data_IF_997176595479
#
_entry.id   IF_997176595479
#
_cell.length_a   1.000
_cell.length_b   1.000
_cell.length_c   1.000
_cell.angle_alpha   90.00
_cell.angle_beta   90.00
_cell.angle_gamma   90.00
#
_symmetry.space_group_name_H-M   'P 1'
#
loop_
_entity.id
_entity.type
_entity.pdbx_description
1 polymer ?
#
# COMPACT_ATOMS: atom_id res chain seq x y z
N UNK A 1 -3.37 9.59 -34.42
CA UNK A 1 -2.42 9.26 -33.38
C UNK A 1 -3.91 8.36 -32.86
N UNK A 2 -3.00 7.33 -32.40
CA UNK A 2 -3.32 5.77 -31.34
C UNK A 2 -3.11 6.46 -29.91
N UNK A 3 -4.32 6.96 -29.24
CA UNK A 3 -4.28 7.07 -27.41
C UNK A 3 -4.03 5.45 -27.45
N UNK A 4 -2.99 5.15 -27.00
CA UNK A 4 -2.27 4.41 -26.34
C UNK A 4 -3.62 3.39 -25.06
N UNK A 5 -3.21 2.32 -24.48
CA UNK A 5 -4.07 1.89 -23.53
C UNK A 5 -3.69 2.06 -22.38
N UNK A 6 -4.44 2.35 -21.33
CA UNK A 6 -4.23 2.72 -19.58
C UNK A 6 -5.04 0.89 -19.11
N UNK A 7 -4.79 0.46 -18.08
CA UNK A 7 -5.19 -0.88 -17.80
C UNK A 7 -4.63 -0.56 -15.94
N UNK A 8 -5.16 -1.33 -15.19
CA UNK A 8 -5.21 -1.53 -13.71
C UNK A 8 -4.56 -2.35 -12.71
N UNK A 9 -4.07 -2.02 -11.79
CA UNK A 9 -3.39 -2.73 -10.91
C UNK A 9 -4.19 -3.19 -9.44
N UNK A 10 -4.17 -4.29 -8.94
CA UNK A 10 -4.85 -4.60 -7.53
C UNK A 10 -3.72 -5.22 -6.76
N UNK A 11 -3.20 -5.23 -6.09
CA UNK A 11 -1.94 -5.34 -4.88
C UNK A 11 -2.91 -6.42 -3.96
N UNK A 12 -2.48 -7.04 -4.07
CA UNK A 12 -2.65 -8.38 -2.69
C UNK A 12 -1.50 -8.30 -2.09
N UNK A 13 -1.15 -8.09 -0.45
CA UNK A 13 -0.29 -8.58 0.10
C UNK A 13 -1.26 -10.45 0.45
N UNK A 14 -0.92 -11.57 0.08
CA UNK A 14 -0.56 -12.60 0.55
C UNK A 14 -0.20 -12.59 1.89
N UNK A 15 -0.76 -12.32 3.03
CA UNK A 15 -0.60 -12.83 4.19
C UNK A 15 0.09 -13.91 4.54
N UNK A 16 1.16 -13.95 4.06
CA UNK A 16 2.30 -15.00 4.14
C UNK A 16 0.90 -15.69 5.81
N UNK A 17 1.26 -16.98 5.85
CA UNK A 17 1.00 -17.81 6.98
C UNK A 17 1.76 -17.44 8.11
N UNK A 18 1.40 -17.22 9.01
CA UNK A 18 2.09 -17.39 10.52
C UNK A 18 3.21 -18.42 10.42
N UNK A 19 4.44 -18.21 9.49
CA UNK A 19 5.02 -19.11 10.10
C UNK A 19 5.33 -19.42 11.77
N UNK A 20 4.36 -19.42 12.43
CA UNK A 20 4.80 -20.00 14.00
C UNK A 20 6.07 -20.58 13.92
N UNK A 21 7.07 -19.82 14.01
CA UNK A 21 8.48 -20.04 14.95
C UNK A 21 8.05 -20.20 15.99
N UNK A 22 7.29 -20.89 16.76
CA UNK A 22 6.89 -21.20 17.94
C UNK A 22 8.02 -22.35 18.33
N UNK A 23 8.96 -21.74 18.41
CA UNK A 23 10.08 -22.67 19.94
C UNK A 23 9.66 -21.41 20.93
N UNK A 24 8.71 -20.97 21.87
CA UNK A 24 8.99 -20.85 23.09
C UNK A 24 9.43 -19.91 23.80
N UNK A 25 8.30 -18.83 24.28
CA UNK A 25 8.20 -17.92 25.65
C UNK A 25 7.41 -17.45 26.37
N UNK A 26 6.83 -17.87 26.77
CA UNK A 26 6.07 -17.11 28.25
C UNK A 26 5.50 -15.32 27.42
N UNK A 27 4.75 -14.56 27.00
CA UNK A 27 4.35 -13.81 27.06
C UNK A 27 4.34 -12.62 28.61
N UNK A 28 5.37 -11.51 28.71
CA UNK A 28 5.21 -11.00 29.26
C UNK A 28 4.74 -9.45 29.97
N UNK A 29 4.66 -9.37 30.94
CA UNK A 29 3.50 -8.44 31.46
C UNK A 29 3.92 -6.63 30.78
N UNK A 30 5.07 -6.54 30.01
CA UNK A 30 5.60 -5.29 29.44
C UNK A 30 5.24 -5.03 28.10
N UNK A 31 3.11 -5.51 27.45
CA UNK A 31 3.22 -5.27 26.23
C UNK A 31 2.83 -3.77 25.39
N UNK A 32 3.85 -3.58 25.03
CA UNK A 32 4.28 -2.90 23.96
C UNK A 32 3.36 -2.09 23.18
N UNK A 33 2.84 -0.76 22.80
CA UNK A 33 1.86 -0.64 22.04
C UNK A 33 1.37 -0.90 20.94
N UNK A 34 0.25 -1.79 20.39
CA UNK A 34 0.03 -2.31 19.07
C UNK A 34 -0.10 -0.97 18.15
N UNK A 35 0.88 -0.75 17.51
CA UNK A 35 0.77 0.44 16.15
C UNK A 35 -0.04 -0.56 15.57
N UNK A 36 -0.76 0.67 14.71
CA UNK A 36 -2.31 0.04 14.12
C UNK A 36 -1.47 -0.33 12.96
N UNK A 37 -2.11 -1.24 12.06
CA UNK A 37 -1.07 -1.88 10.48
C UNK A 37 -1.35 -0.82 9.51
N UNK A 38 -2.34 0.05 9.63
CA UNK A 38 -2.20 1.01 8.11
C UNK A 38 -2.68 2.19 8.98
N UNK A 39 -2.30 3.52 8.35
CA UNK A 39 -2.35 5.07 8.40
C UNK A 39 -4.13 5.10 8.35
N UNK A 40 -4.65 6.08 9.42
CA UNK A 40 -6.06 6.05 9.39
C UNK A 40 -6.82 5.28 9.83
N UNK A 41 -6.31 3.73 10.21
CA UNK A 41 -7.69 3.11 10.50
C UNK A 41 -8.62 3.75 11.57
N UNK A 42 -9.94 3.45 10.59
CA UNK A 42 -11.06 3.40 11.21
C UNK A 42 -12.47 2.68 11.04
N UNK A 43 -13.42 2.85 11.97
CA UNK A 43 -14.50 2.08 11.25
C UNK A 43 -15.16 2.91 10.51
N UNK A 44 -15.20 2.47 8.84
CA UNK A 44 -16.23 3.35 7.98
C UNK A 44 -17.44 2.53 7.65
N UNK A 45 -18.49 3.38 7.94
CA UNK A 45 -19.74 2.53 7.30
C UNK A 45 -20.35 1.86 6.06
N UNK A 46 -20.38 0.41 6.03
CA UNK A 46 -21.04 -0.22 4.62
C UNK A 46 -22.10 -0.47 4.72
N UNK A 47 -22.75 -0.27 3.57
CA UNK A 47 -22.65 -0.15 2.03
C UNK A 47 -21.48 1.33 2.11
N UNK A 48 -20.33 1.08 1.63
CA UNK A 48 -19.38 2.86 1.51
C UNK A 48 -19.92 3.30 0.05
N UNK A 49 -20.25 4.78 0.37
CA UNK A 49 -19.74 5.42 -0.96
C UNK A 49 -19.08 7.11 -0.28
N UNK A 50 -18.35 7.61 -1.28
CA UNK A 50 -18.19 9.10 -1.12
C UNK A 50 -17.60 9.47 -2.69
N UNK A 51 -17.47 11.00 -2.30
CA UNK A 51 -17.16 11.60 -3.15
C UNK A 51 -15.73 11.94 -2.62
N UNK A 52 -15.10 11.81 -4.20
CA UNK A 52 -13.90 12.23 -4.21
C UNK A 52 -13.82 13.86 -4.30
N UNK A 53 -12.26 14.43 -3.77
CA UNK A 53 -12.53 15.93 -3.55
C UNK A 53 -12.21 16.40 -5.24
N UNK A 54 -11.26 15.76 -6.16
CA UNK A 54 -10.55 15.56 -6.75
C UNK A 54 -11.38 14.40 -8.04
N UNK A 55 -11.58 14.67 -9.27
CA UNK A 55 -12.12 13.75 -9.97
C UNK A 55 -10.67 12.52 -10.04
N UNK A 56 -10.37 11.25 -10.29
CA UNK A 56 -9.90 10.38 -10.26
C UNK A 56 -8.87 10.73 -11.77
N UNK A 57 -7.31 10.73 -11.90
CA UNK A 57 -6.08 10.78 -12.56
C UNK A 57 -4.74 10.52 -12.51
N UNK A 58 -4.34 10.03 -13.58
CA UNK A 58 -3.33 9.29 -13.67
C UNK A 58 -2.50 9.81 -11.98
N UNK A 59 -1.31 8.18 -11.93
CA UNK A 59 -0.66 8.50 -10.81
C UNK A 59 -1.69 8.50 -8.63
N UNK A 60 -2.59 8.76 -9.17
CA UNK A 60 -3.49 8.95 -7.62
C UNK A 60 -4.15 6.99 -7.94
N UNK A 61 -4.07 6.77 -6.43
CA UNK A 61 -4.57 5.58 -5.73
C UNK A 61 -5.76 5.52 -4.88
N UNK A 62 -6.97 4.66 -5.18
CA UNK A 62 -7.49 4.26 -4.13
C UNK A 62 -7.17 3.16 -3.62
N UNK A 63 -7.25 3.25 -2.10
CA UNK A 63 -6.28 1.75 -1.40
C UNK A 63 -7.48 1.79 0.16
N UNK A 64 -8.24 0.54 -0.06
CA UNK A 64 -9.47 -0.01 0.53
C UNK A 64 -8.64 -1.13 1.70
N UNK A 65 -8.97 -1.10 2.66
CA UNK A 65 -8.78 -2.50 3.71
C UNK A 65 -10.12 -2.68 4.23
N UNK A 66 -10.14 -3.80 4.36
CA UNK A 66 -11.47 -4.69 5.30
C UNK A 66 -11.56 -5.90 4.79
N UNK A 67 -12.46 -6.44 5.82
CA UNK A 67 -12.73 -7.87 6.19
C UNK A 67 -13.63 -8.80 5.45
N UNK A 68 -13.72 -9.66 4.75
CA UNK A 68 -14.65 -10.04 3.64
C UNK A 68 -15.62 -11.29 4.99
N UNK A 69 -16.87 -10.93 4.54
CA UNK A 69 -17.78 -11.93 5.23
C UNK A 69 -17.57 -13.58 5.13
N UNK A 70 -17.48 -14.20 6.01
CA UNK A 70 -17.38 -15.91 6.02
C UNK A 70 -17.68 -16.26 5.01
N UNK A 71 -19.32 -16.18 4.32
CA UNK A 71 -19.73 -17.18 3.55
C UNK A 71 -20.15 -15.54 2.24
N UNK A 72 -19.19 -14.95 1.81
CA UNK A 72 -19.39 -13.90 0.53
C UNK A 72 -19.77 -14.81 -0.67
N UNK A 73 -20.69 -13.89 -1.57
CA UNK A 73 -20.92 -13.86 -3.01
C UNK A 73 -20.08 -12.89 -3.57
N UNK A 74 -20.33 -11.54 -3.42
CA UNK A 74 -19.75 -10.53 -3.96
C UNK A 74 -18.89 -9.17 -3.19
N UNK A 75 -18.02 -8.72 -3.85
CA UNK A 75 -17.51 -7.49 -2.65
C UNK A 75 -17.17 -6.66 -4.22
N UNK A 76 -18.00 -5.63 -4.35
CA UNK A 76 -17.67 -4.82 -5.69
C UNK A 76 -17.00 -3.30 -5.26
N UNK A 77 -15.95 -3.11 -5.97
CA UNK A 77 -15.42 -1.53 -6.16
C UNK A 77 -15.51 -1.17 -6.95
N UNK A 78 -16.41 0.27 -7.39
CA UNK A 78 -16.69 1.23 -8.13
C UNK A 78 -16.75 2.45 -8.40
N UNK A 79 -16.22 3.25 -9.28
CA UNK A 79 -15.90 4.04 -10.29
C UNK A 79 -17.04 4.91 -10.64
N UNK A 80 -17.48 5.85 -10.19
CA UNK A 80 -18.79 6.35 -10.96
C UNK A 80 -18.49 7.97 -11.52
N UNK A 81 -18.81 8.60 -12.84
CA UNK A 81 -19.16 9.77 -13.29
C UNK A 81 -20.41 10.70 -12.95
N UNK A 82 -20.73 10.30 -11.11
CA UNK A 82 -22.10 10.83 -10.41
C UNK A 82 -22.22 10.24 -8.96
N UNK A 83 -23.22 11.18 -8.55
CA UNK A 83 -23.57 10.73 -7.39
C UNK A 83 -24.67 9.08 -7.30
N UNK A 84 -25.46 8.93 -8.08
CA UNK A 84 -26.47 8.17 -8.76
C UNK A 84 -25.95 7.00 -8.67
N UNK A 85 -26.78 5.68 -8.25
CA UNK A 85 -26.74 4.06 -8.80
C UNK A 85 -26.61 4.14 -10.05
N UNK A 86 -27.12 4.92 -11.31
CA UNK A 86 -27.68 4.52 -12.55
C UNK A 86 -26.17 5.78 -13.55
N UNK A 87 -25.82 6.19 -13.07
CA UNK A 87 -24.56 7.30 -13.09
C UNK A 87 -23.28 6.27 -13.71
N UNK A 88 -22.75 6.86 -15.32
CA UNK A 88 -21.51 5.96 -15.90
C UNK A 88 -20.58 6.42 -15.05
N UNK A 89 -20.37 3.98 -15.15
CA UNK A 89 -19.07 3.43 -14.15
C UNK A 89 -18.15 3.17 -15.09
N UNK A 90 -16.99 4.26 -15.25
CA UNK A 90 -15.71 3.68 -16.32
C UNK A 90 -15.27 2.58 -15.92
N UNK A 91 -15.10 2.19 -14.49
CA UNK A 91 -14.78 0.69 -13.88
C UNK A 91 -15.56 0.55 -12.55
N UNK A 92 -16.39 -1.15 -13.28
CA UNK A 92 -16.89 -1.66 -12.23
C UNK A 92 -15.53 -2.90 -12.00
N UNK A 93 -15.38 -2.83 -10.66
CA UNK A 93 -14.95 -4.20 -10.14
C UNK A 93 -15.84 -5.09 -9.32
N UNK A 94 -15.82 -6.36 -9.45
CA UNK A 94 -16.47 -7.61 -9.08
C UNK A 94 -15.93 -8.30 -8.69
N UNK A 95 -15.31 -8.54 -7.58
CA UNK A 95 -14.62 -10.07 -6.40
C UNK A 95 -16.39 -10.84 -6.26
N UNK A 96 -15.66 -11.97 -7.21
CA UNK A 96 -17.16 -13.04 -6.83
C UNK A 96 -16.93 -14.29 -6.91
N UNK A 97 -16.93 -14.53 -5.28
CA UNK A 97 -16.58 -15.27 -5.19
C UNK A 97 -17.13 -16.64 -5.42
N UNK A 98 -18.80 -16.73 -5.65
CA UNK A 98 -19.49 -18.05 -6.05
C UNK A 98 -19.17 -18.32 -7.50
N UNK A 99 -18.39 -17.71 -8.90
CA UNK A 99 -17.79 -17.97 -9.64
C UNK A 99 -16.30 -18.94 -9.82
N UNK A 100 -16.48 -19.72 -10.77
CA UNK A 100 -14.91 -20.70 -10.81
C UNK A 100 -15.32 -21.98 -9.87
N UNK A 101 -14.72 -22.98 -10.09
CA UNK A 101 -14.47 -24.49 -9.75
C UNK A 101 -13.64 -24.36 -8.15
N UNK A 102 -12.71 -23.70 -7.77
CA UNK A 102 -11.67 -23.63 -6.75
C UNK A 102 -11.17 -22.56 -6.38
N UNK A 103 -11.62 -21.07 -7.03
CA UNK A 103 -11.18 -19.63 -6.39
C UNK A 103 -11.96 -18.53 -7.11
N UNK A 104 -12.75 -17.96 -7.07
CA UNK A 104 -13.18 -16.86 -7.20
C UNK A 104 -12.92 -16.28 -8.31
N UNK A 105 -13.70 -15.37 -8.87
CA UNK A 105 -13.10 -14.25 -10.28
C UNK A 105 -12.87 -12.87 -9.53
N UNK A 106 -12.31 -11.87 -10.04
CA UNK A 106 -12.46 -10.64 -10.54
C UNK A 106 -13.21 -10.25 -11.83
N UNK A 107 -14.34 -9.90 -11.66
CA UNK A 107 -14.79 -9.17 -12.88
C UNK A 107 -14.61 -7.97 -13.11
N UNK A 108 -14.39 -7.61 -14.28
CA UNK A 108 -13.90 -5.85 -14.57
C UNK A 108 -14.79 -5.81 -15.55
N UNK A 109 -15.80 -4.67 -15.77
CA UNK A 109 -16.88 -4.07 -16.47
C UNK A 109 -16.74 -2.62 -17.03
N UNK A 110 -17.51 -1.90 -17.63
CA UNK A 110 -18.06 -0.52 -17.53
C UNK A 110 -19.61 -0.32 -18.07
N UNK A 111 -20.00 0.36 -17.08
CA UNK A 111 -21.54 0.88 -17.10
C UNK A 111 -21.42 1.79 -18.41
N UNK A 112 -22.11 2.29 -19.37
CA UNK A 112 -22.71 3.70 -19.87
C UNK A 112 -23.61 3.35 -20.39
N UNK A 113 -24.61 4.91 -19.91
CA UNK A 113 -26.09 4.67 -20.07
C UNK A 113 -26.85 3.90 -19.61
N UNK A 114 -26.37 3.10 -18.70
CA UNK A 114 -27.15 2.16 -18.37
C UNK A 114 -27.25 0.67 -18.77
N UNK A 115 -26.36 0.92 -19.85
CA UNK A 115 -25.54 -0.73 -20.80
C UNK A 115 -24.77 -0.86 -20.11
N UNK A 116 -24.49 -2.32 -19.53
CA UNK A 116 -23.19 -3.00 -19.26
C UNK A 116 -22.61 -3.48 -21.04
N UNK A 117 -21.05 -3.06 -20.97
CA UNK A 117 -20.33 -3.57 -21.94
C UNK A 117 -20.07 -4.89 -22.00
N UNK A 118 -19.96 -5.16 -23.12
CA UNK A 118 -19.60 -6.89 -23.42
C UNK A 118 -18.61 -7.13 -24.13
N UNK A 119 -17.71 -7.91 -24.07
CA UNK A 119 -17.94 -9.01 -22.55
C UNK A 119 -17.59 -8.48 -22.17
N UNK A 120 -17.29 -8.96 -20.88
CA UNK A 120 -17.08 -9.11 -19.23
C UNK A 120 -15.57 -9.47 -19.30
N UNK A 121 -14.83 -8.94 -18.64
CA UNK A 121 -13.62 -9.43 -18.65
C UNK A 121 -12.94 -9.97 -17.24
N UNK A 122 -12.28 -11.19 -17.15
CA UNK A 122 -12.14 -11.84 -15.99
C UNK A 122 -10.39 -12.03 -15.35
N UNK A 123 -10.37 -12.46 -14.11
CA UNK A 123 -9.04 -13.06 -13.66
C UNK A 123 -9.50 -13.88 -12.73
N UNK A 124 -8.58 -14.50 -11.98
CA UNK A 124 -8.59 -15.40 -11.30
C UNK A 124 -8.73 -14.38 -9.77
N UNK A 125 -9.72 -14.52 -8.85
CA UNK A 125 -9.67 -14.02 -7.71
C UNK A 125 -8.24 -14.42 -6.56
N UNK A 126 -7.64 -13.37 -6.22
CA UNK A 126 -6.61 -14.03 -4.93
C UNK A 126 -7.59 -13.69 -3.42
N UNK A 127 -8.58 -13.43 -3.43
CA UNK A 127 -9.40 -12.86 -2.16
C UNK A 127 -9.94 -14.52 -1.79
N UNK A 128 -10.00 -14.19 -0.30
CA UNK A 128 -10.85 -15.92 -0.24
C UNK A 128 -11.78 -15.35 1.17
N UNK A 129 -12.90 -16.15 1.65
CA UNK A 129 -13.99 -16.00 2.47
C UNK A 129 -13.30 -15.32 3.78
N UNK A 130 -13.75 -15.20 4.56
CA UNK A 130 -12.97 -14.65 6.28
C UNK A 130 -11.85 -13.90 6.19
N UNK A 131 -11.03 -13.54 4.91
CA UNK A 131 -9.94 -13.49 4.89
C UNK A 131 -9.77 -11.99 5.11
N UNK A 132 -8.67 -10.88 5.05
CA UNK A 132 -8.05 -9.41 4.91
C UNK A 132 -8.70 -9.35 3.03
N UNK A 133 -9.08 -7.98 2.79
CA UNK A 133 -9.41 -7.35 1.76
C UNK A 133 -8.86 -6.25 1.49
N UNK A 134 -7.75 -6.50 1.24
CA UNK A 134 -6.66 -4.95 0.64
C UNK A 134 -6.29 -5.16 -0.72
N UNK A 135 -7.35 -3.68 -1.25
CA UNK A 135 -7.24 -3.87 -2.44
C UNK A 135 -6.69 -2.28 -2.82
N UNK A 136 -6.05 -2.15 -3.97
CA UNK A 136 -5.69 -0.99 -4.53
C UNK A 136 -6.12 -0.74 -5.64
N UNK A 137 -6.24 0.34 -5.93
CA UNK A 137 -6.82 0.85 -7.35
C UNK A 137 -5.65 1.48 -8.15
N UNK A 138 -5.03 2.09 -9.05
CA UNK A 138 -4.11 2.85 -9.39
C UNK A 138 -4.77 3.75 -10.67
N UNK A 139 -4.82 4.82 -11.01
CA UNK A 139 -4.74 5.73 -11.97
C UNK A 139 -4.37 5.43 -13.41
N UNK A 140 -3.04 5.11 -13.24
CA UNK A 140 -1.67 4.22 -14.42
C UNK A 140 -1.01 3.23 -13.53
N UNK A 141 -0.95 1.89 -14.39
CA UNK A 141 -0.67 0.84 -14.20
C UNK A 141 -1.02 -0.22 -13.23
N UNK A 142 -0.68 -1.47 -13.14
CA UNK A 142 -1.09 -2.65 -13.42
C UNK A 142 -0.51 -4.55 -12.59
N UNK A 143 -1.51 -4.65 -11.89
CA UNK A 143 -1.23 -6.29 -11.48
C UNK A 143 -1.72 -7.44 -11.04
N UNK A 144 -3.51 -7.76 -11.72
CA UNK A 144 -3.67 -8.62 -11.25
C UNK A 144 -4.15 -9.30 -12.74
N UNK A 145 -4.32 -8.66 -14.08
CA UNK A 145 -4.47 -8.66 -15.34
C UNK A 145 -4.95 -7.25 -15.69
N UNK A 146 -4.54 -7.56 -17.36
CA UNK A 146 -5.28 -6.64 -18.35
C UNK A 146 -6.45 -6.01 -18.57
N UNK A 147 -7.16 -5.26 -17.96
CA UNK A 147 -7.86 -4.72 -18.15
C UNK A 147 -8.09 -3.32 -19.39
N UNK A 148 -8.57 -3.73 -20.62
CA UNK A 148 -8.71 -2.92 -21.66
C UNK A 148 -9.89 -1.58 -21.26
N UNK A 149 -9.41 -0.46 -21.10
CA UNK A 149 -10.34 0.55 -20.28
C UNK A 149 -11.30 0.78 -21.69
N UNK A 150 -12.94 0.34 -21.78
CA UNK A 150 -13.39 1.10 -22.81
C UNK A 150 -13.36 2.73 -22.71
N UNK A 151 -13.80 3.10 -21.75
CA UNK A 151 -13.89 4.85 -21.20
C UNK A 151 -12.83 5.19 -20.36
N UNK A 152 -12.38 6.89 -20.47
CA UNK A 152 -11.66 6.95 -19.52
C UNK A 152 -12.25 6.83 -18.33
N UNK A 153 -11.06 7.19 -17.58
CA UNK A 153 -11.38 7.39 -15.86
C UNK A 153 -11.61 8.62 -14.90
N UNK A 154 -11.15 9.63 -16.51
CA UNK A 154 -11.40 10.87 -16.00
C UNK A 154 -12.51 11.79 -15.83
N UNK A 155 -12.81 12.01 -14.79
CA UNK A 155 -14.32 12.66 -14.39
C UNK A 155 -14.64 11.84 -13.31
N UNK A 156 -14.39 10.66 -13.27
CA UNK A 156 -15.14 9.43 -11.95
C UNK A 156 -14.45 10.64 -10.78
N UNK A 157 -15.80 10.73 -9.97
CA UNK A 157 -15.73 11.88 -8.69
C UNK A 157 -16.68 11.40 -7.66
N UNK A 158 -17.15 9.71 -7.53
CA UNK A 158 -17.36 9.03 -6.61
C UNK A 158 -16.72 7.42 -6.68
N UNK A 159 -16.51 7.13 -5.66
CA UNK A 159 -15.91 6.06 -5.35
C UNK A 159 -16.62 5.00 -4.33
N UNK A 160 -17.20 3.58 -4.51
CA UNK A 160 -18.29 2.75 -3.42
C UNK A 160 -17.50 1.38 -3.44
N UNK A 161 -17.51 0.82 -2.05
CA UNK A 161 -17.17 -0.41 -1.60
C UNK A 161 -18.21 -0.79 -1.15
N UNK A 162 -19.01 -2.10 -2.15
CA UNK A 162 -20.46 -2.79 -1.71
C UNK A 162 -20.24 -3.94 -1.94
N UNK A 163 -21.54 -4.62 -0.81
CA UNK A 163 -21.46 -5.91 -0.99
C UNK A 163 -21.20 -6.77 0.55
N UNK A 164 -20.63 -8.01 0.44
CA UNK A 164 -20.14 -8.88 1.81
C UNK A 164 -19.25 -8.53 2.41
N UNK A 165 -18.79 -7.44 2.90
CA UNK A 165 -17.79 -6.78 3.34
C UNK A 165 -18.29 -7.05 5.18
N UNK A 166 -17.49 -7.58 6.06
CA UNK A 166 -17.38 -7.45 7.54
C UNK A 166 -17.42 -5.82 8.21
N UNK A 167 -16.27 -6.04 7.52
CA UNK A 167 -15.77 -4.26 7.77
C UNK A 167 -14.61 -3.59 6.88
N UNK A 168 -15.13 -2.31 6.67
CA UNK A 168 -13.74 -1.11 6.39
C UNK A 168 -13.55 -0.79 7.08
N UNK A 169 -11.91 -0.71 6.95
CA UNK A 169 -11.17 -0.07 8.51
C UNK A 169 -10.21 1.03 7.68
N UNK A 170 -9.98 1.12 6.14
CA UNK A 170 -9.23 2.09 5.48
C UNK A 170 -9.63 2.23 4.62
N UNK A 171 -9.82 3.61 4.20
CA UNK A 171 -10.10 4.12 2.82
C UNK A 171 -9.56 5.77 2.65
N UNK A 172 -8.31 5.71 1.29
CA UNK A 172 -7.24 6.29 0.82
C UNK A 172 -7.84 6.79 -0.71
N UNK A 173 -7.75 7.91 -0.91
CA UNK A 173 -7.51 8.40 -1.93
C UNK A 173 -6.86 9.23 -2.55
N UNK A 174 -5.54 9.59 -3.10
CA UNK A 174 -4.51 10.53 -3.32
C UNK A 174 -3.76 9.83 -4.49
N UNK A 175 -2.44 10.53 -3.90
CA UNK A 175 -1.48 10.22 -4.82
C UNK A 175 -1.07 11.13 -6.16
N UNK A 176 0.33 11.14 -6.39
CA UNK A 176 0.47 11.90 -7.45
C UNK A 176 1.96 11.43 -8.02
N UNK A 177 2.43 12.20 -9.17
CA UNK A 177 3.90 11.62 -9.86
C UNK A 177 4.75 11.91 -8.56
N UNK A 178 5.41 11.39 -7.94
CA UNK A 178 6.48 11.71 -7.64
C UNK A 178 8.05 11.92 -7.68
N UNK A 179 8.83 13.06 -7.60
CA UNK A 179 10.01 13.50 -8.02
C UNK A 179 11.12 12.13 -7.84
N UNK A 180 11.83 11.47 -8.43
CA UNK A 180 12.83 10.92 -8.69
C UNK A 180 14.29 11.90 -8.72
N UNK A 181 14.85 12.04 -7.54
CA UNK A 181 14.98 11.66 -6.10
C UNK A 181 13.86 12.20 -5.53
N UNK A 182 13.48 11.91 -4.91
CA UNK A 182 12.21 12.25 -3.92
C UNK A 182 12.64 12.82 -2.44
N UNK A 183 12.54 14.26 -2.35
CA UNK A 183 12.89 14.80 -0.69
C UNK A 183 11.49 15.23 -0.47
N UNK A 184 11.23 15.00 1.28
CA UNK A 184 10.00 15.67 1.85
C UNK A 184 10.37 16.07 3.42
N UNK A 185 9.59 17.39 3.70
CA UNK A 185 10.07 17.51 5.22
C UNK A 185 9.72 16.44 5.78
N UNK A 186 9.70 15.51 6.47
CA UNK A 186 9.23 14.11 7.47
C UNK A 186 9.14 14.49 8.77
N UNK A 187 9.65 15.30 9.37
CA UNK A 187 9.99 15.63 11.25
C UNK A 187 9.17 14.14 11.60
N UNK A 188 10.20 13.52 11.68
CA UNK A 188 9.74 12.25 12.59
C UNK A 188 10.04 12.06 13.62
N UNK A 189 9.39 12.78 14.86
CA UNK A 189 9.97 12.44 16.37
C UNK A 189 9.21 11.28 16.82
N UNK A 190 10.09 11.05 18.05
CA UNK A 190 9.76 10.25 18.39
C UNK A 190 8.37 9.29 18.87
N UNK A 191 7.66 8.69 18.55
CA UNK A 191 5.94 8.60 18.40
C UNK A 191 5.54 8.55 17.72
N UNK A 192 5.82 9.08 16.55
CA UNK A 192 5.49 9.12 14.76
C UNK A 192 5.66 7.87 13.53
N UNK A 193 5.43 7.89 13.08
CA UNK A 193 5.52 6.81 12.26
C UNK A 193 5.32 7.30 10.86
N UNK A 194 6.17 7.20 9.49
CA UNK A 194 6.54 7.26 8.36
C UNK A 194 6.16 5.79 7.28
N UNK A 195 4.57 5.65 6.76
CA UNK A 195 4.25 4.85 5.52
C UNK A 195 4.77 5.48 4.06
N UNK A 196 4.97 4.37 3.72
CA UNK A 196 5.49 4.54 1.92
C UNK A 196 5.07 3.38 1.48
N UNK A 197 4.22 3.45 0.29
CA UNK A 197 4.27 2.18 -0.51
C UNK A 197 4.83 3.08 -1.47
N UNK A 198 5.50 1.70 -2.26
CA UNK A 198 6.74 2.16 -3.70
C UNK A 198 7.27 0.68 -4.09
N UNK A 199 7.16 0.51 -5.42
CA UNK A 199 7.40 -0.33 -6.40
C UNK A 199 8.77 -0.32 -6.89
N UNK A 200 10.22 -0.99 -7.06
CA UNK A 200 11.13 -1.06 -7.02
C UNK A 200 10.81 -1.77 -8.46
N UNK A 201 11.82 -1.13 -9.32
CA UNK A 201 11.83 -0.81 -10.60
C UNK A 201 13.44 -1.55 -11.10
N UNK A 202 14.08 -1.00 -10.57
CA UNK A 202 15.38 -1.05 -10.25
C UNK A 202 16.45 -2.34 -9.60
N UNK A 203 17.65 -2.41 -9.15
CA UNK A 203 18.40 -3.62 -8.39
C UNK A 203 18.53 -2.72 -6.83
N UNK A 204 18.15 -1.18 -6.71
CA UNK A 204 18.50 -0.99 -5.67
C UNK A 204 17.33 0.33 -5.79
N UNK A 205 16.88 0.45 -4.19
CA UNK A 205 15.86 1.48 -3.83
C UNK A 205 16.63 1.90 -2.36
N UNK A 206 17.00 2.93 -1.95
CA UNK A 206 17.23 3.55 -0.73
C UNK A 206 16.31 4.99 0.02
N UNK A 207 16.51 4.32 1.06
CA UNK A 207 15.27 5.14 1.96
C UNK A 207 16.40 6.22 3.18
N UNK A 208 16.16 7.27 2.87
CA UNK A 208 17.27 7.92 3.64
C UNK A 208 16.52 8.98 4.76
N UNK A 209 16.68 8.81 6.17
CA UNK A 209 16.12 10.30 7.43
C UNK A 209 17.21 11.01 7.46
N UNK A 210 17.13 11.60 6.93
CA UNK A 210 18.42 12.62 7.25
C UNK A 210 17.86 14.01 8.64
N UNK A 211 18.71 14.23 9.49
CA UNK A 211 18.69 15.04 10.91
C UNK A 211 18.60 16.43 9.94
N UNK A 212 18.51 17.78 10.76
CA UNK A 212 18.86 18.94 10.64
C UNK A 212 20.39 19.57 10.63
N UNK A 213 21.08 18.67 11.01
CA UNK A 213 22.54 18.82 10.42
C UNK A 213 23.02 17.95 9.05
N UNK A 214 22.31 16.85 8.69
CA UNK A 214 22.35 16.56 7.62
C UNK A 214 23.03 14.80 7.80
N UNK A 215 23.49 14.47 9.04
CA UNK A 215 23.80 13.10 8.88
C UNK A 215 22.63 12.36 8.89
N UNK A 216 22.40 11.22 8.50
CA UNK A 216 21.59 9.92 7.96
C UNK A 216 21.58 9.19 9.37
N UNK A 217 20.31 9.27 10.05
CA UNK A 217 20.20 8.61 11.17
C UNK A 217 20.03 7.76 10.99
N UNK A 218 18.84 7.12 9.56
CA UNK A 218 18.58 5.75 9.22
C UNK A 218 18.71 5.93 7.75
N UNK A 219 19.76 5.05 6.89
CA UNK A 219 19.84 4.36 5.60
C UNK A 219 19.23 2.94 5.78
N UNK A 220 18.38 3.14 4.65
CA UNK A 220 17.49 1.29 4.50
C UNK A 220 18.05 1.46 2.88
N UNK A 221 18.68 0.30 2.83
CA UNK A 221 19.13 0.37 1.17
C UNK A 221 18.34 -1.20 0.79
N UNK A 222 17.31 -1.21 -0.30
CA UNK A 222 16.91 -2.24 -0.50
C UNK A 222 17.60 -3.00 -1.96
N UNK A 223 18.39 -3.77 -1.82
CA UNK A 223 19.62 -4.51 -2.66
C UNK A 223 19.17 -5.67 -3.34
N UNK A 224 18.16 -5.77 -4.40
CA UNK A 224 17.48 -6.93 -5.30
C UNK A 224 18.65 -7.97 -5.63
N UNK A 225 19.57 -7.34 -6.12
CA UNK A 225 20.63 -8.15 -6.57
C UNK A 225 21.42 -8.87 -5.64
N UNK A 226 21.75 -8.43 -4.45
CA UNK A 226 22.44 -8.73 -3.82
C UNK A 226 21.42 -9.60 -2.42
N UNK A 227 20.19 -9.89 -2.60
CA UNK A 227 18.95 -10.57 -1.66
C UNK A 227 19.18 -9.89 -0.31
N UNK A 228 19.33 -8.73 -0.08
CA UNK A 228 19.36 -7.95 1.11
C UNK A 228 19.01 -7.08 1.51
N UNK A 229 18.48 -6.59 2.88
CA UNK A 229 18.44 -4.79 2.55
C UNK A 229 19.40 -4.53 4.17
N UNK A 230 20.36 -3.43 3.56
CA UNK A 230 21.39 -2.93 4.32
C UNK A 230 20.64 -1.91 5.06
N UNK A 231 20.90 -1.77 6.61
CA UNK A 231 20.90 -0.53 7.51
C UNK A 231 21.67 0.09 7.88
N UNK A 232 21.97 1.50 7.90
CA UNK A 232 23.58 1.65 8.66
C UNK A 232 23.00 3.40 9.11
N UNK A 233 24.21 4.53 9.14
CA UNK A 233 23.29 5.55 9.79
C UNK A 233 24.73 6.32 9.36
N UNK A 234 25.15 7.26 8.61
CA UNK A 234 26.29 8.08 8.13
C UNK A 234 26.41 9.32 9.28
N UNK A 235 27.57 9.87 9.82
CA UNK A 235 27.28 10.23 10.92
C UNK A 235 28.56 11.29 10.41
N UNK A 236 28.81 12.70 10.20
CA UNK A 236 29.96 13.62 10.38
C UNK A 236 30.71 13.09 8.73
N UNK A 237 30.04 12.44 7.79
CA UNK A 237 29.98 12.14 6.49
C UNK A 237 30.79 10.73 6.89
N UNK A 238 30.80 9.68 7.98
CA UNK A 238 31.21 8.91 8.32
C UNK A 238 30.21 7.64 8.38
N UNK A 239 30.16 6.45 7.41
CA UNK A 239 29.11 5.61 7.51
C UNK A 239 29.76 4.41 8.85
N UNK A 240 28.56 4.28 9.37
CA UNK A 240 28.94 3.51 10.61
C UNK A 240 29.19 1.81 10.39
N UNK A 241 28.78 0.91 11.33
CA UNK A 241 28.85 -0.61 10.83
C UNK A 241 27.34 -0.98 10.03
N UNK A 242 27.62 -1.78 9.01
CA UNK A 242 26.14 -2.12 8.50
C UNK A 242 25.50 -3.11 9.11
N UNK A 243 24.35 -2.99 9.26
CA UNK A 243 23.28 -4.20 9.60
C UNK A 243 22.49 -5.15 8.59
N UNK A 244 23.17 -5.92 8.16
CA UNK A 244 22.41 -6.61 7.20
C UNK A 244 21.45 -8.02 7.60
N UNK A 245 21.35 -8.35 8.59
CA UNK A 245 20.31 -9.27 9.36
C UNK A 245 19.23 -9.43 8.65
N UNK A 246 18.50 -10.65 8.23
CA UNK A 246 17.15 -10.65 7.49
C UNK A 246 17.21 -11.17 6.35
N UNK A 247 16.23 -11.79 5.80
CA UNK A 247 16.12 -11.89 4.20
C UNK A 247 15.55 -10.86 3.68
N UNK A 248 15.52 -10.72 2.53
CA UNK A 248 14.97 -9.62 2.09
C UNK A 248 13.47 -10.49 1.22
N UNK A 249 11.94 -9.77 2.02
CA UNK A 249 11.08 -10.02 2.13
C UNK A 249 10.33 -9.52 1.08
N UNK A 250 10.88 -8.70 0.09
CA UNK A 250 10.27 -8.27 -1.00
C UNK A 250 10.33 -8.77 -2.52
N UNK A 251 10.04 -8.45 -3.01
CA UNK A 251 10.27 -8.86 -4.96
C UNK A 251 10.45 -7.64 -5.63
N UNK A 252 11.31 -8.07 -6.53
CA UNK A 252 11.20 -6.61 -8.23
C UNK A 252 10.04 -6.47 -8.74
N UNK A 253 9.55 -5.51 -9.05
CA UNK A 253 8.36 -4.80 -9.20
C UNK A 253 7.02 -5.52 -8.90
N UNK A 254 6.97 -5.43 -7.77
CA UNK A 254 5.90 -5.57 -7.06
C UNK A 254 5.87 -4.45 -6.04
N UNK A 255 4.45 -4.06 -5.78
CA UNK A 255 4.34 -2.92 -4.27
C UNK A 255 4.57 -3.66 -2.94
N UNK A 256 5.33 -2.76 -2.48
CA UNK A 256 5.52 -3.03 -1.04
C UNK A 256 5.33 -1.82 -0.01
N UNK A 257 4.81 -1.81 1.01
CA UNK A 257 4.35 -1.15 1.88
C UNK A 257 5.76 -0.93 3.24
N UNK A 258 6.70 -0.19 2.96
CA UNK A 258 7.63 0.30 4.06
C UNK A 258 6.90 0.99 5.66
N UNK A 259 7.06 0.66 6.41
CA UNK A 259 6.61 1.33 7.59
C UNK A 259 7.75 1.53 8.68
N UNK A 260 8.14 2.43 8.77
CA UNK A 260 9.10 3.38 9.73
C UNK A 260 9.13 3.84 11.30
N UNK A 261 8.78 3.30 12.16
CA UNK A 261 8.04 4.07 13.54
C UNK A 261 9.02 4.27 14.28
N UNK A 262 9.28 5.51 14.67
CA UNK A 262 10.55 6.58 15.18
C UNK A 262 9.91 6.24 16.98
N UNK A 263 10.64 4.85 17.60
CA UNK A 263 10.58 4.68 18.60
C UNK A 263 11.79 5.70 20.34
N UNK A 264 11.59 5.33 21.11
CA UNK A 264 12.62 6.29 21.75
C UNK A 264 13.92 5.50 21.79
N UNK A 265 13.84 4.04 21.50
CA UNK A 265 15.10 4.11 21.71
C UNK A 265 15.71 3.18 20.34
N UNK A 266 15.13 3.23 19.26
CA UNK A 266 15.23 2.12 18.07
C UNK A 266 14.16 3.26 16.81
N UNK A 267 14.51 2.70 15.67
CA UNK A 267 13.31 2.92 14.70
C UNK A 267 12.86 1.26 14.59
N UNK A 268 11.59 0.80 14.23
CA UNK A 268 10.93 -0.14 14.06
C UNK A 268 10.49 -0.17 12.66
N UNK A 269 11.37 -1.04 12.40
CA UNK A 269 11.05 -1.45 10.84
C UNK A 269 10.05 -2.46 10.24
N UNK A 270 9.08 -2.55 9.51
CA UNK A 270 8.15 -2.84 8.89
C UNK A 270 7.97 -3.18 7.70
N UNK A 271 7.66 -4.56 6.82
CA UNK A 271 7.15 -4.51 5.52
C UNK A 271 6.49 -5.40 5.22
N UNK A 272 5.67 -4.22 4.49
CA UNK A 272 4.40 -5.03 4.78
C UNK A 272 3.24 -5.58 5.80
N UNK A 273 3.49 -4.92 6.85
CA UNK A 273 2.61 -4.99 8.03
C UNK A 273 3.57 -5.69 8.49
N UNK A 274 4.39 -6.52 8.38
CA UNK A 274 5.44 -7.60 9.14
C UNK A 274 6.59 -7.15 9.70
N UNK A 275 6.94 -7.04 11.26
CA UNK A 275 8.20 -6.35 11.66
C UNK A 275 9.02 -7.15 10.79
N UNK A 276 9.82 -6.46 10.51
CA UNK A 276 11.32 -6.66 9.81
C UNK A 276 12.36 -6.87 10.91
N UNK A 277 13.08 -5.33 11.72
CA UNK A 277 14.17 -5.49 12.45
C UNK A 277 13.73 -4.59 13.31
N UNK A 278 14.53 -4.09 14.09
CA UNK A 278 14.59 -3.03 14.53
C UNK A 278 15.96 -2.24 14.80
N UNK A 279 16.30 -0.78 14.47
CA UNK A 279 17.40 -0.32 14.05
C UNK A 279 17.72 0.65 15.25
N UNK A 280 18.83 0.25 15.87
CA UNK A 280 19.12 1.00 17.47
C UNK A 280 19.76 2.54 17.10
N UNK A 281 19.05 3.97 17.59
CA UNK A 281 19.77 4.78 17.54
C UNK A 281 21.28 5.15 17.47
N UNK A 282 22.08 5.32 16.61
CA UNK A 282 23.49 5.52 16.99
C UNK A 282 23.72 7.12 16.63
N UNK A 283 22.75 8.10 17.48
CA UNK A 283 23.10 9.02 17.84
C UNK A 283 21.79 9.87 19.07
N UNK A 284 21.88 10.45 19.96
CA UNK A 284 21.10 10.42 20.87
C UNK A 284 20.23 11.74 20.71
N UNK A 285 20.53 12.64 19.64
CA UNK A 285 19.75 13.61 18.59
C UNK A 285 18.40 12.93 17.46
N UNK A 286 17.22 13.05 17.95
CA UNK A 286 16.22 12.60 17.08
C UNK A 286 15.81 13.52 16.28
N UNK A 287 16.22 14.49 15.68
CA UNK A 287 15.88 15.39 15.04
C UNK A 287 15.94 15.44 13.50
N UNK A 288 14.94 14.30 13.10
CA UNK A 288 14.81 14.02 11.73
C UNK A 288 13.88 14.49 11.12
N UNK A 289 14.37 15.60 10.05
CA UNK A 289 13.59 16.41 9.65
C UNK A 289 13.59 15.73 7.61
N UNK A 290 14.17 15.30 7.43
CA UNK A 290 13.92 15.19 6.06
C UNK A 290 13.81 13.76 5.64
N UNK A 291 13.01 13.58 4.89
CA UNK A 291 13.03 12.25 3.87
C UNK A 291 13.62 12.26 2.86
N UNK A 292 14.63 11.17 2.10
CA UNK A 292 14.84 11.29 0.68
C UNK A 292 14.78 9.54 0.35
N UNK A 293 14.04 9.67 -1.15
CA UNK A 293 13.95 8.02 -1.62
C UNK A 293 14.57 8.55 -2.84
N UNK A 294 15.81 7.39 -3.18
CA UNK A 294 16.55 7.54 -4.09
C UNK A 294 16.74 5.87 -4.83
N UNK A 295 17.10 5.72 -6.19
CA UNK A 295 17.39 4.87 -6.64
C UNK A 295 16.37 4.72 -7.59
N UNK A 296 15.64 3.12 -8.52
CA UNK A 296 14.88 3.44 -9.65
C UNK A 296 13.63 2.45 -9.00
N UNK A 297 12.79 3.56 -8.91
CA UNK A 297 11.54 2.91 -7.86
C UNK A 297 10.38 3.87 -8.74
N UNK A 298 8.99 3.23 -8.51
CA UNK A 298 7.79 4.13 -8.37
C UNK A 298 7.39 3.89 -7.03
N UNK A 299 7.16 5.22 -6.53
CA UNK A 299 6.60 5.93 -5.26
C UNK A 299 5.35 6.07 -5.46
N UNK A 300 4.22 5.83 -4.17
CA UNK A 300 2.66 5.92 -4.47
C UNK A 300 2.34 6.32 -3.66
N UNK A 301 2.39 6.50 -2.34
CA UNK A 301 2.33 6.75 -1.09
C UNK A 301 3.13 7.24 -0.29
N UNK A 302 3.39 8.19 0.30
CA UNK A 302 4.17 9.07 1.61
C UNK A 302 3.32 9.35 2.59
N UNK A 303 2.84 9.13 3.98
CA UNK A 303 2.47 10.02 4.63
C UNK A 303 2.95 9.86 6.61
N UNK A 304 2.89 10.49 6.49
CA UNK A 304 3.28 10.91 8.49
C UNK A 304 2.57 10.95 9.24
N UNK A 305 2.45 10.32 10.53
CA UNK A 305 1.37 9.89 11.46
C UNK A 305 1.99 10.01 12.73
N UNK A 306 1.03 10.43 13.85
CA UNK A 306 1.01 9.56 14.96
C UNK A 306 1.29 7.89 15.00
N UNK A 307 2.28 7.03 15.65
CA UNK A 307 2.64 5.49 15.61
C UNK A 307 1.29 4.73 16.28
N UNK A 308 0.34 5.68 17.08
CA UNK A 308 -0.54 5.39 18.09
C UNK A 308 -1.94 6.18 17.85
#
# INVERSE_FOLDING_TARGET
MANKLISLLLIFFLSVPQFDADQGNEEDPDEKPRYQQYVNEQNYHIPFKTRISEPFREYQTVHAVGKVNADPKRVDLNFYKGGNEDDDMPLHLSVRFDEGLFKGNVVFNTLVNKNWSEPEERVQSPFKPDDEFDIRVFGNRIEIGIFDQRIPLYGVNHVSLLGDLKSLRVFHYGGTKFPNPYNAIAKLLPGMRLDISAMPLGNRVNFNLYKTNNDIALHISIRYSEGIIVRNSMISNQWGDQEIEGSLPLAKNEIFDLTIINEQANFLILFNGKKFCKFVHRSQNLDIETLEVDGTFELHTVTINNAR
#
